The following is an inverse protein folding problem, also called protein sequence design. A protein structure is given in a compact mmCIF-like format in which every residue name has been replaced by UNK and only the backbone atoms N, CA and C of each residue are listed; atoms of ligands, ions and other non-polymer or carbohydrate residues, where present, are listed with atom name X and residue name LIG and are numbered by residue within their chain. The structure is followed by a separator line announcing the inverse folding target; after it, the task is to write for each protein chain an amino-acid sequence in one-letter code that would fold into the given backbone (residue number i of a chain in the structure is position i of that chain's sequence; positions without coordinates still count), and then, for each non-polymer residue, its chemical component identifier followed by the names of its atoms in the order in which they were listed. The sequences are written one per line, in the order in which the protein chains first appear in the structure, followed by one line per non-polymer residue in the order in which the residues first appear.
data_IF_939227716407
#
_entry.id   IF_939227716407
#
_cell.length_a   1.000
_cell.length_b   1.000
_cell.length_c   1.000
_cell.angle_alpha   90.00
_cell.angle_beta   90.00
_cell.angle_gamma   90.00
#
_symmetry.space_group_name_H-M   'P 1'
#
loop_
_entity.id
_entity.type
_entity.pdbx_description
1 polymer ?
#
# COMPACT_ATOMS: atom_id res chain seq x y z
N UNK A 1 -4.94 -24.81 20.91
CA UNK A 1 -5.71 -23.06 20.78
C UNK A 1 -4.81 -22.36 21.74
N UNK A 2 -4.53 -21.43 21.13
CA UNK A 2 -2.96 -20.33 22.11
C UNK A 2 -3.59 -19.32 22.28
N UNK A 3 -2.76 -19.24 23.57
CA UNK A 3 -4.19 -18.07 24.33
C UNK A 3 -3.73 -17.03 24.51
N UNK A 4 -5.06 -15.90 24.17
CA UNK A 4 -5.05 -14.37 23.97
C UNK A 4 -3.73 -13.08 24.15
N UNK A 5 -2.77 -13.85 24.95
CA UNK A 5 -1.68 -13.21 25.56
C UNK A 5 -0.71 -13.59 24.82
N UNK A 6 -0.23 -14.11 24.70
CA UNK A 6 0.84 -15.39 23.69
C UNK A 6 0.51 -14.88 22.08
N UNK A 7 -0.61 -14.48 21.52
CA UNK A 7 -1.24 -13.73 20.35
C UNK A 7 -0.76 -12.30 20.30
N UNK A 8 -0.76 -11.54 21.54
CA UNK A 8 -0.37 -9.82 21.82
C UNK A 8 1.07 -9.98 21.74
N UNK A 9 1.46 -10.69 22.54
CA UNK A 9 3.31 -10.75 22.10
C UNK A 9 3.86 -10.97 21.49
N UNK A 10 3.08 -11.98 20.43
CA UNK A 10 3.81 -12.41 19.20
C UNK A 10 3.90 -10.70 17.94
N UNK A 11 2.67 -10.31 18.00
CA UNK A 11 2.50 -8.96 17.62
C UNK A 11 2.86 -8.12 18.36
N UNK A 12 3.10 -8.01 19.32
CA UNK A 12 4.12 -6.64 19.91
C UNK A 12 5.70 -7.16 19.10
N UNK A 13 6.00 -7.77 19.00
CA UNK A 13 7.40 -8.90 18.91
C UNK A 13 7.71 -8.55 16.89
N UNK A 14 6.73 -8.90 16.81
CA UNK A 14 6.56 -8.66 15.19
C UNK A 14 6.84 -7.30 14.35
N UNK A 15 5.90 -6.44 15.23
CA UNK A 15 6.41 -5.06 14.99
C UNK A 15 7.59 -4.41 15.62
N UNK A 16 7.97 -4.69 16.68
CA UNK A 16 9.38 -4.38 16.94
C UNK A 16 10.28 -4.85 15.82
N UNK A 17 10.32 -6.10 15.57
CA UNK A 17 11.17 -6.54 14.38
C UNK A 17 10.91 -5.69 13.12
N UNK A 18 9.87 -4.98 13.17
CA UNK A 18 9.50 -4.37 11.15
C UNK A 18 10.18 -3.13 11.92
N UNK A 19 10.92 -2.49 11.64
CA UNK A 19 12.13 -1.32 11.99
C UNK A 19 11.84 -0.20 10.58
N UNK A 20 10.99 0.61 10.43
CA UNK A 20 10.99 1.25 9.89
C UNK A 20 12.26 2.20 10.05
N UNK A 21 12.93 2.66 8.78
CA UNK A 21 14.33 3.58 9.17
C UNK A 21 14.32 4.87 7.66
N UNK A 22 14.15 5.58 8.57
CA UNK A 22 13.57 6.67 7.37
C UNK A 22 15.04 7.08 6.52
N UNK A 23 15.14 7.40 5.34
CA UNK A 23 16.15 7.84 4.64
C UNK A 23 16.05 9.21 4.63
N UNK A 24 17.88 9.89 4.62
CA UNK A 24 18.19 11.02 4.48
C UNK A 24 18.39 11.16 2.80
N UNK A 25 18.88 9.82 2.48
CA UNK A 25 19.47 9.78 0.75
C UNK A 25 19.11 8.76 0.30
N UNK A 26 19.04 8.53 -1.18
CA UNK A 26 19.18 7.74 -1.63
C UNK A 26 19.99 6.87 -2.19
N UNK A 27 21.12 7.19 -1.90
CA UNK A 27 22.42 6.46 -2.16
C UNK A 27 22.55 4.85 -2.26
N UNK A 28 23.31 4.46 -3.01
CA UNK A 28 23.39 2.46 -2.27
C UNK A 28 24.54 1.90 -0.98
N UNK A 29 25.17 3.21 -0.60
CA UNK A 29 25.85 3.23 0.91
C UNK A 29 24.43 3.35 2.01
N UNK A 30 23.76 4.37 2.17
CA UNK A 30 22.68 4.80 2.36
C UNK A 30 21.48 3.76 2.51
N UNK A 31 21.02 3.12 1.55
CA UNK A 31 20.00 2.03 1.26
C UNK A 31 20.75 0.65 2.27
N UNK A 32 21.76 0.59 1.87
CA UNK A 32 22.34 -0.64 2.51
C UNK A 32 22.68 -0.62 3.78
N UNK A 33 23.17 0.59 4.15
CA UNK A 33 23.34 0.66 5.98
C UNK A 33 22.05 0.55 6.50
N UNK A 34 20.89 0.69 5.49
CA UNK A 34 19.33 1.01 6.59
C UNK A 34 18.75 -0.46 6.00
N UNK A 35 19.35 -1.91 5.32
CA UNK A 35 18.50 -2.57 5.35
C UNK A 35 17.83 -2.25 3.94
N UNK A 36 17.64 -1.76 3.00
CA UNK A 36 17.09 -1.30 1.78
C UNK A 36 17.65 -1.76 0.61
N UNK A 37 17.36 -1.69 -0.63
CA UNK A 37 17.33 -2.10 -2.13
C UNK A 37 16.52 -1.85 -2.91
N UNK A 38 17.31 -1.50 -4.04
CA UNK A 38 16.46 -0.96 -5.51
C UNK A 38 15.89 -2.06 -5.68
N UNK A 39 14.64 -2.17 -6.15
CA UNK A 39 14.14 -3.53 -6.61
C UNK A 39 12.68 -3.20 -7.12
N UNK A 40 12.17 -4.02 -7.72
CA UNK A 40 11.07 -4.23 -8.72
C UNK A 40 9.84 -3.32 -8.34
N UNK A 41 9.63 -2.08 -9.52
CA UNK A 41 8.62 -1.25 -9.24
C UNK A 41 7.55 -1.65 -9.13
N UNK A 42 7.01 -1.05 -7.81
CA UNK A 42 5.60 -1.25 -7.36
C UNK A 42 4.20 -0.52 -7.85
N UNK A 43 2.98 -1.16 -7.61
CA UNK A 43 2.25 0.03 -8.67
C UNK A 43 1.95 1.27 -8.58
N UNK A 44 2.50 2.27 -7.58
CA UNK A 44 2.57 2.94 -7.25
C UNK A 44 3.77 3.65 -7.84
N UNK A 45 4.81 3.26 -8.59
CA UNK A 45 5.86 3.92 -8.96
C UNK A 45 7.50 3.62 -8.28
N UNK A 46 7.19 3.43 -6.92
CA UNK A 46 8.17 3.40 -6.12
C UNK A 46 9.40 2.06 -6.89
N UNK A 47 10.20 1.71 -6.06
CA UNK A 47 10.98 1.06 -6.36
C UNK A 47 12.23 0.23 -5.24
N UNK A 48 12.17 1.12 -4.00
CA UNK A 48 12.82 0.96 -2.98
C UNK A 48 12.02 -0.11 -1.51
N UNK A 49 12.73 -1.01 -1.34
CA UNK A 49 12.43 -2.36 -0.60
C UNK A 49 13.06 -2.43 0.55
N UNK A 50 12.48 -2.81 1.72
CA UNK A 50 13.13 -3.63 2.78
C UNK A 50 13.81 -5.45 2.58
N UNK A 51 14.76 -5.19 2.60
CA UNK A 51 15.86 -6.29 2.20
C UNK A 51 15.09 -7.81 2.43
N UNK A 52 14.67 -7.72 3.86
CA UNK A 52 13.91 -8.72 4.44
C UNK A 52 12.32 -9.11 4.03
N UNK A 53 11.70 -8.36 4.16
CA UNK A 53 10.14 -8.30 4.29
C UNK A 53 9.64 -7.79 2.34
N UNK A 54 10.94 -7.04 1.68
CA UNK A 54 10.30 -6.39 0.31
C UNK A 54 9.26 -5.82 0.05
N UNK A 55 8.67 -4.90 1.33
CA UNK A 55 7.58 -4.22 1.77
C UNK A 55 8.42 -2.93 0.94
N UNK A 56 7.97 -1.57 0.18
CA UNK A 56 8.55 -0.50 -0.69
C UNK A 56 8.44 0.11 0.46
N UNK A 57 9.40 1.27 0.45
CA UNK A 57 9.77 2.03 1.30
C UNK A 57 8.83 3.28 1.33
N UNK A 58 8.16 3.62 0.50
CA UNK A 58 7.43 4.93 0.31
C UNK A 58 6.37 4.44 0.32
N UNK A 59 5.71 3.49 0.26
CA UNK A 59 4.45 3.04 0.04
C UNK A 59 3.84 2.80 1.67
N UNK A 60 5.10 2.33 2.50
CA UNK A 60 4.94 2.23 4.18
C UNK A 60 4.74 3.46 4.51
N UNK A 61 5.97 4.36 4.65
CA UNK A 61 5.83 5.81 4.77
C UNK A 61 4.26 6.54 4.51
N UNK A 62 4.03 5.83 3.05
CA UNK A 62 2.48 6.85 2.98
C UNK A 62 1.06 5.75 4.07
N UNK A 63 1.92 4.55 4.42
CA UNK A 63 0.29 3.76 5.06
C UNK A 63 0.62 5.08 6.58
N UNK A 64 1.70 4.84 7.20
CA UNK A 64 2.39 5.26 7.88
C UNK A 64 1.61 7.01 8.25
N UNK A 65 1.59 7.33 7.47
CA UNK A 65 1.06 9.13 7.27
C UNK A 65 -0.50 8.78 7.14
N UNK A 66 -0.92 7.49 7.26
CA UNK A 66 -2.74 7.40 7.28
C UNK A 66 -3.28 7.43 6.31
N UNK A 67 -2.50 7.49 5.05
CA UNK A 67 -2.89 7.91 3.55
C UNK A 67 -3.54 6.64 2.86
N UNK A 68 -4.86 6.53 2.58
CA UNK A 68 -5.84 5.59 1.82
C UNK A 68 -6.13 6.54 0.79
N UNK A 69 -5.96 5.87 -0.36
CA UNK A 69 -6.47 6.66 -1.88
C UNK A 69 -6.53 5.56 -2.76
N UNK A 70 -7.31 5.91 -3.66
CA UNK A 70 -7.13 4.68 -4.96
C UNK A 70 -7.48 5.79 -5.78
N UNK A 71 -6.39 5.90 -6.87
CA UNK A 71 -7.05 6.40 -8.38
C UNK A 71 -6.47 5.53 -9.38
N UNK A 72 -7.25 4.99 -10.64
CA UNK A 72 -6.82 4.34 -11.50
C UNK A 72 -5.79 4.75 -12.24
N UNK A 73 -5.74 6.22 -12.76
CA UNK A 73 -4.92 7.22 -13.39
C UNK A 73 -3.70 7.39 -12.63
N UNK A 74 -3.25 7.38 -11.92
CA UNK A 74 -2.21 7.81 -11.17
C UNK A 74 -1.73 6.07 -10.29
N UNK A 75 -2.05 4.75 -11.52
CA UNK A 75 -1.13 3.56 -11.00
C UNK A 75 -0.10 3.90 -11.96
N UNK A 76 1.00 2.89 -12.07
CA UNK A 76 1.92 3.17 -12.70
C UNK A 76 2.15 2.27 -14.30
N UNK A 77 2.16 2.90 -14.95
CA UNK A 77 1.87 2.42 -16.84
C UNK A 77 1.43 0.95 -16.33
N UNK A 78 2.46 0.26 -16.22
CA UNK A 78 3.02 -0.99 -16.41
C UNK A 78 1.93 -2.20 -15.84
N UNK A 79 1.07 -1.51 -14.86
CA UNK A 79 0.06 -2.32 -13.69
C UNK A 79 -1.38 -1.68 -13.99
N UNK A 80 -1.60 -0.79 -14.59
CA UNK A 80 -3.25 -0.08 -14.86
C UNK A 80 -3.94 -1.00 -15.17
N UNK A 81 -3.89 -1.96 -16.16
CA UNK A 81 -4.79 -2.81 -16.59
C UNK A 81 -4.76 -4.34 -15.44
N UNK A 82 -3.63 -4.34 -14.86
CA UNK A 82 -4.02 -5.02 -13.64
C UNK A 82 -4.50 -5.12 -12.26
N UNK A 83 -4.20 -3.51 -12.60
CA UNK A 83 -5.01 -2.47 -11.47
C UNK A 83 -7.00 -2.50 -11.64
N UNK A 84 -7.12 -2.27 -12.92
CA UNK A 84 -8.23 -2.13 -13.51
C UNK A 84 -9.10 -3.25 -13.43
N UNK A 85 -8.91 -4.71 -13.74
CA UNK A 85 -9.08 -5.53 -13.13
C UNK A 85 -9.75 -6.56 -12.31
N UNK A 86 -8.83 -5.49 -10.99
CA UNK A 86 -8.53 -6.32 -9.78
C UNK A 86 -10.28 -5.59 -9.35
N UNK A 87 -9.87 -3.86 -9.89
CA UNK A 87 -10.79 -2.92 -8.90
C UNK A 87 -12.53 -3.28 -10.00
N UNK A 88 -12.97 -4.27 -10.77
CA UNK A 88 -13.89 -4.48 -11.24
C UNK A 88 -14.76 -5.70 -10.85
N UNK A 89 -13.81 -6.38 -9.74
CA UNK A 89 -14.57 -7.54 -9.02
C UNK A 89 -15.06 -6.84 -7.64
N UNK A 90 -14.96 -5.56 -7.50
CA UNK A 90 -15.34 -4.91 -6.31
C UNK A 90 -16.44 -3.94 -6.43
N UNK A 91 -17.73 -4.37 -5.58
CA UNK A 91 -18.67 -3.21 -5.63
C UNK A 91 -18.78 -2.56 -4.73
N UNK A 92 -18.17 -0.96 -4.81
CA UNK A 92 -17.46 -0.06 -4.02
C UNK A 92 -19.37 0.86 -3.68
N UNK A 93 -19.29 0.80 -1.88
CA UNK A 93 -20.18 1.35 -1.47
C UNK A 93 -19.88 2.52 -0.18
N UNK A 94 -20.55 2.56 0.78
CA UNK A 94 -20.13 3.52 1.65
C UNK A 94 -18.74 3.42 2.62
N UNK A 95 -17.89 3.66 2.93
CA UNK A 95 -16.89 4.19 3.81
C UNK A 95 -16.94 2.89 4.56
N UNK A 96 -18.06 3.12 5.70
CA UNK A 96 -17.80 1.85 7.13
C UNK A 96 -18.63 0.70 6.48
N UNK A 97 -19.16 0.85 5.25
CA UNK A 97 -19.79 -0.30 4.77
C UNK A 97 -18.60 -1.58 4.29
N UNK A 98 -18.89 -2.87 4.27
CA UNK A 98 -18.70 -4.01 3.72
C UNK A 98 -18.83 -4.22 1.92
N UNK A 99 -17.69 -4.08 1.20
CA UNK A 99 -17.84 -3.43 -0.19
C UNK A 99 -17.42 -4.84 -0.62
N UNK A 100 -18.81 -5.92 -1.54
CA UNK A 100 -18.93 -6.96 -1.67
C UNK A 100 -17.80 -7.00 -2.73
N UNK A 101 -16.73 -8.50 -2.83
CA UNK A 101 -15.77 -8.86 -3.93
C UNK A 101 -16.79 -10.08 -4.93
N UNK A 102 -16.72 -10.08 -5.90
CA UNK A 102 -17.41 -11.18 -6.44
C UNK A 102 -16.42 -12.18 -6.96
N UNK A 103 -15.14 -11.75 -7.05
CA UNK A 103 -14.41 -12.69 -7.09
C UNK A 103 -13.96 -13.83 -5.61
N UNK A 104 -13.68 -14.88 -6.04
CA UNK A 104 -12.90 -15.86 -4.59
C UNK A 104 -11.54 -16.13 -5.19
N UNK A 105 -10.70 -16.14 -4.04
CA UNK A 105 -9.05 -16.67 -4.44
C UNK A 105 -8.00 -16.00 -4.82
N UNK A 106 -7.65 -15.98 -5.92
CA UNK A 106 -6.29 -15.37 -6.12
C UNK A 106 -6.40 -14.54 -7.44
N UNK A 107 -5.65 -13.88 -7.50
CA UNK A 107 -5.57 -13.28 -8.59
C UNK A 107 -3.51 -12.36 -9.46
N UNK A 108 -3.90 -12.39 -10.68
CA UNK A 108 -2.67 -12.58 -10.92
C UNK A 108 -2.12 -10.79 -10.98
N UNK A 109 -1.53 -10.11 -9.92
CA UNK A 109 -1.23 -9.37 -9.88
C UNK A 109 0.47 -8.91 -9.68
N UNK A 110 1.29 -7.51 -9.80
CA UNK A 110 2.72 -8.03 -9.47
C UNK A 110 2.91 -8.02 -7.86
N UNK A 111 4.25 -8.04 -7.74
CA UNK A 111 4.76 -8.38 -6.54
C UNK A 111 6.09 -8.26 -6.53
N UNK A 112 6.85 -7.97 -5.46
CA UNK A 112 8.51 -8.03 -5.34
C UNK A 112 8.94 -9.15 -5.71
N UNK A 113 8.58 -10.27 -6.02
CA UNK A 113 9.09 -11.47 -6.43
C UNK A 113 9.13 -11.27 -7.91
N UNK A 114 8.50 -10.34 -9.19
CA UNK A 114 9.13 -10.20 -10.16
C UNK A 114 10.04 -9.95 -10.52
N UNK A 115 11.19 -9.36 -9.28
CA UNK A 115 12.20 -9.04 -9.88
C UNK A 115 13.24 -10.09 -9.93
N UNK A 116 13.23 -11.73 -9.71
CA UNK A 116 13.32 -13.22 -9.53
C UNK A 116 12.90 -13.88 -10.18
N UNK A 117 11.21 -13.92 -10.28
CA UNK A 117 11.00 -14.76 -10.83
C UNK A 117 10.46 -14.67 -12.42
N UNK A 118 11.13 -13.70 -12.59
CA UNK A 118 11.09 -13.38 -14.45
C UNK A 118 9.63 -13.15 -15.72
N UNK A 119 8.25 -12.98 -14.17
CA UNK A 119 7.58 -13.22 -14.22
C UNK A 119 6.73 -11.74 -14.01
N UNK A 120 6.09 -10.80 -14.68
CA UNK A 120 5.38 -9.77 -14.73
C UNK A 120 4.43 -9.57 -13.38
N UNK A 121 3.87 -10.35 -13.35
CA UNK A 121 2.73 -10.51 -12.08
C UNK A 121 3.05 -12.13 -11.33
N UNK A 122 2.18 -11.87 -10.22
CA UNK A 122 2.36 -13.28 -9.43
C UNK A 122 0.63 -13.22 -9.11
N UNK A 123 1.12 -14.76 -8.42
CA UNK A 123 -0.69 -15.05 -8.08
C UNK A 123 -0.64 -14.30 -6.15
N UNK A 124 -1.55 -13.93 -6.17
CA UNK A 124 -1.80 -12.99 -4.95
C UNK A 124 -3.35 -12.89 -4.31
N UNK A 125 -3.56 -12.52 -3.17
CA UNK A 125 -4.87 -12.60 -2.44
C UNK A 125 -5.48 -11.26 -3.10
N UNK A 126 -6.74 -11.38 -3.67
CA UNK A 126 -7.63 -10.21 -4.07
C UNK A 126 -7.43 -9.28 -3.18
N UNK A 127 -8.19 -9.51 -1.77
CA UNK A 127 -7.19 -8.41 -0.50
C UNK A 127 -5.96 -7.66 -0.41
N UNK A 128 -4.36 -8.76 -0.86
CA UNK A 128 -3.40 -8.10 -1.20
C UNK A 128 -3.48 -7.31 -2.12
N UNK A 129 -4.14 -7.51 -3.96
CA UNK A 129 -4.18 -6.57 -4.51
C UNK A 129 -4.99 -5.40 -4.71
N UNK A 130 -6.13 -5.71 -3.49
CA UNK A 130 -6.67 -4.21 -3.48
C UNK A 130 -6.00 -3.09 -2.22
N UNK A 131 -5.24 -3.89 -1.59
CA UNK A 131 -4.49 -3.58 -0.38
C UNK A 131 -3.22 -2.80 -1.07
N UNK A 132 -2.21 -3.09 -1.70
CA UNK A 132 -1.31 -2.67 -2.12
C UNK A 132 -1.57 -1.55 -3.48
N UNK A 133 -2.89 -1.41 -4.18
CA UNK A 133 -3.20 -0.36 -4.85
C UNK A 133 -3.69 0.73 -3.86
N UNK A 134 -4.48 0.82 -2.64
CA UNK A 134 -5.18 1.71 -1.72
C UNK A 134 -4.30 2.65 -0.92
N UNK A 135 -3.64 1.37 -0.35
CA UNK A 135 -2.76 1.48 0.72
C UNK A 135 -1.17 1.50 0.66
N UNK A 136 -1.09 0.76 -0.34
CA UNK A 136 0.81 0.61 -1.05
C UNK A 136 0.99 -0.80 -0.26
N UNK A 137 2.29 -1.03 -1.03
CA UNK A 137 3.20 -2.26 -1.53
C UNK A 137 4.18 -2.43 -0.34
N UNK A 138 3.07 -3.52 0.53
CA UNK A 138 3.71 -4.07 2.09
C UNK A 138 4.63 -5.52 1.66
N UNK A 139 4.67 -6.14 0.65
CA UNK A 139 5.73 -6.64 0.49
C UNK A 139 5.80 -8.23 0.46
N UNK A 140 6.02 -9.55 1.29
CA UNK A 140 5.66 -10.92 1.92
C UNK A 140 4.88 -10.33 3.16
N UNK A 141 4.63 -9.30 3.46
CA UNK A 141 3.33 -9.58 4.69
C UNK A 141 2.43 -9.46 4.57
N UNK A 142 1.48 -10.08 5.06
CA UNK A 142 0.06 -9.79 5.14
C UNK A 142 -1.37 -8.89 5.79
N UNK A 143 -2.25 -8.96 4.68
CA UNK A 143 -3.44 -7.87 4.85
C UNK A 143 -4.73 -9.00 5.52
N UNK A 144 -4.49 -8.35 6.44
CA UNK A 144 -6.37 -8.65 7.70
C UNK A 144 -7.47 -7.87 7.10
N UNK A 145 -8.58 -8.10 7.52
CA UNK A 145 -9.74 -7.89 7.34
C UNK A 145 -10.10 -7.64 9.38
N UNK A 146 -10.10 -5.85 9.21
CA UNK A 146 -10.97 -5.61 10.20
C UNK A 146 -12.51 -6.23 10.35
N UNK A 147 -13.41 -6.02 9.73
CA UNK A 147 -14.90 -6.27 9.70
C UNK A 147 -14.78 -8.25 9.97
N UNK A 148 -14.02 -8.23 9.55
CA UNK A 148 -14.09 -10.04 9.81
C UNK A 148 -14.81 -11.03 8.41
N UNK A 149 -15.27 -9.91 7.39
CA UNK A 149 -15.98 -10.55 6.83
C UNK A 149 -14.69 -10.52 5.24
N UNK A 150 -13.74 -11.76 5.00
CA UNK A 150 -13.45 -12.62 3.82
C UNK A 150 -13.20 -11.88 2.47
N UNK A 151 -14.51 -11.11 2.57
CA UNK A 151 -15.12 -11.21 0.69
C UNK A 151 -15.21 -9.74 0.90
N UNK A 152 -15.05 -8.98 1.87
CA UNK A 152 -14.92 -7.73 2.24
C UNK A 152 -13.58 -7.15 1.06
N UNK A 153 -13.74 -6.40 0.06
CA UNK A 153 -12.94 -4.86 -0.84
C UNK A 153 -12.52 -3.77 -0.24
N UNK A 154 -13.33 -3.51 0.67
CA UNK A 154 -13.29 -2.08 1.09
C UNK A 154 -11.77 -1.49 1.71
N UNK A 155 -10.79 -0.90 0.77
CA UNK A 155 -9.57 -0.80 1.56
C UNK A 155 -9.68 0.25 3.29
N UNK A 156 -10.49 0.64 3.69
CA UNK A 156 -10.74 1.25 5.03
C UNK A 156 -10.79 -0.05 5.71
N UNK A 157 -11.33 -1.57 5.27
CA UNK A 157 -11.77 -2.63 6.47
C UNK A 157 -10.27 -3.53 6.08
N UNK A 158 -9.30 -3.00 5.40
CA UNK A 158 -8.46 -3.87 5.00
C UNK A 158 -7.41 -3.27 5.71
N UNK A 159 -5.96 -4.45 6.63
CA UNK A 159 -5.11 -3.78 7.16
C UNK A 159 -3.65 -4.70 7.13
N UNK A 160 -3.04 -4.06 7.52
CA UNK A 160 -1.70 -4.94 7.95
C UNK A 160 -0.79 -4.51 9.06
N UNK A 161 0.48 -4.60 9.64
CA UNK A 161 0.98 -4.44 10.34
C UNK A 161 1.58 -3.28 10.75
N UNK A 162 1.67 -2.27 9.36
CA UNK A 162 2.08 -1.19 8.90
C UNK A 162 1.11 0.18 9.49
N UNK A 163 -0.18 -0.57 9.25
CA UNK A 163 -1.35 0.51 9.59
C UNK A 163 -1.72 1.15 11.23
N UNK A 164 -1.70 1.96 11.00
CA UNK A 164 -1.85 2.61 11.99
C UNK A 164 -3.59 2.16 13.12
N UNK A 165 -3.76 2.01 14.52
CA UNK A 165 -4.71 1.52 14.91
C UNK A 165 -6.29 2.27 14.63
N UNK A 166 -5.90 3.33 14.20
CA UNK A 166 -7.47 3.87 14.02
C UNK A 166 -7.08 4.99 11.57
N UNK A 167 -7.54 3.94 11.36
CA UNK A 167 -7.57 4.36 10.08
C UNK A 167 -8.19 5.69 9.41
N UNK A 168 -7.96 6.26 8.65
CA UNK A 168 -8.99 7.31 8.27
C UNK A 168 -10.35 7.17 7.83
N UNK A 169 -11.24 8.01 8.57
CA UNK A 169 -12.42 7.74 8.25
C UNK A 169 -13.49 7.65 6.79
N UNK A 170 -12.62 8.16 6.15
CA UNK A 170 -13.24 8.07 4.48
C UNK A 170 -11.60 8.07 3.67
N UNK A 171 -11.98 7.14 2.62
CA UNK A 171 -10.44 7.54 1.71
C UNK A 171 -10.35 9.29 1.53
N UNK A 172 -9.07 9.36 0.89
CA UNK A 172 -8.60 10.69 0.56
C UNK A 172 -9.16 10.57 -0.79
N UNK A 173 -8.91 9.65 -1.41
CA UNK A 173 -9.14 9.84 -3.15
C UNK A 173 -9.81 8.70 -3.77
N UNK A 174 -11.02 8.36 -3.90
CA UNK A 174 -11.79 6.79 -4.79
C UNK A 174 -12.02 7.29 -6.41
N UNK A 175 -11.20 6.82 -7.64
CA UNK A 175 -11.34 7.13 -8.89
C UNK A 175 -11.07 5.97 -9.36
N UNK A 176 -11.73 4.95 -10.10
CA UNK A 176 -11.68 3.86 -10.60
C UNK A 176 -11.97 3.77 -12.28
N UNK A 177 -12.56 5.14 -12.49
CA UNK A 177 -12.89 5.14 -13.92
C UNK A 177 -11.53 6.23 -15.03
N UNK A 178 -11.77 5.84 -15.72
CA UNK A 178 -10.05 6.28 -16.76
C UNK A 178 -10.74 7.75 -17.23
N UNK A 179 -10.11 8.61 -16.50
CA UNK A 179 -9.92 10.29 -17.68
C UNK A 179 -8.75 10.57 -18.28
N UNK A 180 -8.89 10.52 -19.86
CA UNK A 180 -7.83 10.51 -20.55
C UNK A 180 -6.81 11.73 -20.28
N UNK A 181 -7.20 12.60 -19.45
CA UNK A 181 -6.16 13.73 -19.06
C UNK A 181 -5.69 14.02 -17.70
N UNK A 182 -5.95 12.86 -16.79
CA UNK A 182 -5.08 12.62 -15.93
C UNK A 182 -3.98 11.69 -16.32
N UNK A 183 -4.15 10.70 -17.53
CA UNK A 183 -3.62 9.51 -17.84
C UNK A 183 -2.57 10.36 -18.63
N UNK A 184 -2.80 10.92 -19.50
CA UNK A 184 -2.31 11.98 -19.90
C UNK A 184 -0.73 12.78 -19.34
N UNK A 185 -1.39 13.97 -18.27
CA UNK A 185 -0.45 14.16 -17.36
C UNK A 185 0.16 13.49 -16.82
N UNK A 186 -0.17 12.21 -15.99
CA UNK A 186 0.91 11.05 -15.46
C UNK A 186 1.44 10.42 -16.10
N UNK A 187 1.51 10.12 -17.83
CA UNK A 187 2.22 9.60 -18.66
C UNK A 187 3.38 10.82 -18.55
N UNK A 188 3.76 11.81 -18.54
CA UNK A 188 4.31 12.85 -18.28
C UNK A 188 5.12 13.21 -17.52
N UNK A 189 4.43 13.03 -16.18
CA UNK A 189 5.38 13.20 -15.11
C UNK A 189 5.84 11.84 -14.86
N UNK A 190 5.67 11.18 -15.00
CA UNK A 190 6.73 9.40 -15.11
C UNK A 190 7.74 9.83 -15.85
N UNK A 191 7.64 10.48 -16.92
CA UNK A 191 8.79 10.69 -17.69
C UNK A 191 9.81 11.52 -17.73
N UNK A 192 8.71 12.77 -16.56
CA UNK A 192 9.78 13.75 -15.94
C UNK A 192 10.76 12.88 -14.69
N UNK A 193 10.63 11.80 -13.91
CA UNK A 193 10.88 11.59 -12.95
C UNK A 193 10.47 11.89 -11.51
N UNK A 194 8.99 12.41 -12.13
CA UNK A 194 8.53 13.05 -10.85
C UNK A 194 7.84 12.69 -9.46
N UNK A 195 8.18 12.61 -8.59
CA UNK A 195 7.75 11.71 -7.45
C UNK A 195 5.93 12.01 -7.60
N UNK A 196 5.18 11.00 -7.72
CA UNK A 196 3.62 10.92 -6.93
C UNK A 196 3.48 11.05 -5.61
N UNK A 197 4.25 10.72 -4.87
CA UNK A 197 3.40 10.73 -3.89
C UNK A 197 4.23 11.72 -2.87
N UNK A 198 4.61 12.79 -3.65
CA UNK A 198 5.20 14.90 -3.48
C UNK A 198 3.59 15.33 -4.15
N UNK A 199 3.82 14.81 -5.14
CA UNK A 199 2.45 15.72 -5.83
C UNK A 199 1.17 15.41 -5.02
N UNK A 200 0.66 14.36 -3.85
CA UNK A 200 -0.50 13.77 -3.16
C UNK A 200 0.00 14.29 -1.44
N UNK A 201 0.90 14.53 -1.25
CA UNK A 201 1.41 14.70 -0.10
C UNK A 201 1.20 16.48 0.00
N UNK A 202 0.86 17.08 -0.98
CA UNK A 202 0.84 18.41 -1.04
C UNK A 202 -0.47 18.77 -1.45
N UNK A 203 -1.61 17.40 -1.69
CA UNK A 203 -2.95 17.84 -1.28
C UNK A 203 -3.19 16.70 -0.36
N UNK A 204 -2.66 16.11 0.42
CA UNK A 204 -2.94 15.38 1.58
C UNK A 204 -2.62 16.86 2.64
N UNK A 205 -3.79 17.04 3.20
CA UNK A 205 -3.73 17.26 4.71
C UNK A 205 -3.66 16.18 5.54
N UNK A 206 -2.45 16.11 6.78
CA UNK A 206 -2.02 14.57 7.21
C UNK A 206 -3.79 15.09 8.28
N UNK A 207 -4.56 14.44 8.26
CA UNK A 207 -6.05 13.79 9.08
C UNK A 207 -4.91 13.17 9.99
N UNK A 208 -5.04 14.24 11.01
CA UNK A 208 -5.04 13.70 12.59
C UNK A 208 -6.14 12.91 12.81
N UNK A 209 -5.73 12.36 12.71
CA UNK A 209 -7.71 10.87 13.54
C UNK A 209 -7.80 11.02 14.75
N UNK A 210 -6.79 10.98 15.44
CA UNK A 210 -6.43 11.31 16.73
C UNK A 210 -5.16 12.14 17.21
N UNK A 211 -4.74 12.87 18.29
CA UNK A 211 -3.86 13.23 18.33
C UNK A 211 -2.84 12.73 19.14
N UNK A 212 -3.42 11.35 19.69
CA UNK A 212 -2.24 10.51 20.21
C UNK A 212 -2.04 9.27 19.63
N UNK A 213 -2.46 8.83 18.55
CA UNK A 213 -1.75 7.95 17.25
C UNK A 213 -0.26 8.95 16.66
N UNK A 214 -0.39 10.52 17.02
CA UNK A 214 0.79 10.95 15.72
C UNK A 214 1.98 10.41 17.06
N UNK A 215 2.46 9.60 16.27
CA UNK A 215 4.41 9.33 16.79
C UNK A 215 4.66 10.88 15.92
N UNK A 216 5.52 11.60 17.54
CA UNK A 216 6.02 12.88 17.14
C UNK A 216 7.52 12.52 15.93
N UNK A 217 8.25 11.45 16.08
CA UNK A 217 9.16 10.95 15.23
C UNK A 217 8.85 10.67 13.24
N UNK A 218 7.76 10.91 13.57
CA UNK A 218 7.25 11.20 11.67
C UNK A 218 6.97 12.39 11.28
N UNK A 219 6.78 13.26 12.00
CA UNK A 219 6.17 14.85 12.01
C UNK A 219 8.01 15.96 11.72
N UNK A 220 9.04 15.28 12.29
CA UNK A 220 9.97 16.01 12.18
C UNK A 220 10.98 15.92 10.63
#
# INVERSE_FOLDING_TARGET
MTSPHARADRVKKAKAALSFRRLDTFTEEELKKNNYYVGYTCPLGHHIRDVEKHWCYKCVERILNNVCSFDINYIHSKYNSSAYDVWRYVTPGEANECWPVSKTGRVNFPSYRSLWDKNRTNNVTIAKAIYTTSWGDIGNLTVSHLCKNKSCGNPLHLVSTWNRKSPPKKMHFFDIEYDPKKLIMFCRLEKEGFDLDNFFSQRYKNTIANPKDVDPSYNS
#
